data_IF_921297016199
#
_entry.id   IF_921297016199
#
_cell.length_a   1.000
_cell.length_b   1.000
_cell.length_c   1.000
_cell.angle_alpha   90.00
_cell.angle_beta   90.00
_cell.angle_gamma   90.00
#
_symmetry.space_group_name_H-M   'P 1'
#
loop_
_entity.id
_entity.type
_entity.pdbx_description
1 polymer ?
#
# COMPACT_ATOMS: atom_id res chain seq x y z
N UNK A 1 9.13 35.05 -26.32
CA UNK A 1 10.05 33.28 -26.62
C UNK A 1 9.12 32.33 -26.32
N UNK A 2 9.00 31.37 -26.77
CA UNK A 2 8.16 30.48 -26.97
C UNK A 2 7.77 29.67 -25.84
N UNK A 3 6.84 30.27 -24.76
CA UNK A 3 6.22 29.34 -23.58
C UNK A 3 6.59 28.02 -23.90
N UNK A 4 5.90 27.23 -24.71
CA UNK A 4 5.84 25.94 -25.01
C UNK A 4 6.86 25.06 -25.22
N UNK A 5 7.98 26.03 -25.70
CA UNK A 5 9.51 25.40 -26.05
C UNK A 5 10.63 25.22 -24.86
N UNK A 6 9.86 25.91 -24.00
CA UNK A 6 10.88 26.36 -22.77
C UNK A 6 10.36 25.15 -21.89
N UNK A 7 8.96 25.39 -22.06
CA UNK A 7 7.90 24.53 -20.40
C UNK A 7 7.97 22.74 -21.28
N UNK A 8 7.79 22.87 -22.48
CA UNK A 8 7.28 20.98 -22.74
C UNK A 8 8.99 20.08 -21.99
N UNK A 9 10.33 20.62 -21.91
CA UNK A 9 11.57 20.10 -21.96
C UNK A 9 11.31 19.59 -20.73
N UNK A 10 11.57 20.83 -19.98
CA UNK A 10 11.42 20.90 -18.30
C UNK A 10 10.53 19.88 -18.12
N UNK A 11 9.42 19.85 -18.08
CA UNK A 11 7.96 18.99 -17.74
C UNK A 11 8.40 17.71 -18.07
N UNK A 12 9.00 17.31 -19.65
CA UNK A 12 9.74 15.98 -19.79
C UNK A 12 10.70 15.57 -19.09
N UNK A 13 11.08 16.31 -18.35
CA UNK A 13 12.56 15.74 -17.81
C UNK A 13 12.06 15.80 -16.27
N UNK A 14 11.57 16.46 -15.83
CA UNK A 14 10.88 16.37 -13.91
C UNK A 14 9.85 15.29 -14.02
N UNK A 15 9.29 15.28 -15.03
CA UNK A 15 8.19 13.76 -15.60
C UNK A 15 9.12 12.44 -15.69
N UNK A 16 10.07 12.48 -16.33
CA UNK A 16 10.74 11.12 -16.60
C UNK A 16 11.57 10.56 -15.14
N UNK A 17 12.20 11.61 -14.26
CA UNK A 17 13.12 11.36 -13.27
C UNK A 17 12.08 11.13 -12.00
N UNK A 18 10.95 11.88 -12.03
CA UNK A 18 9.80 11.24 -10.99
C UNK A 18 9.23 9.69 -11.41
N UNK A 19 8.88 9.78 -12.97
CA UNK A 19 8.48 8.35 -13.21
C UNK A 19 9.08 7.23 -12.87
N UNK A 20 10.24 6.95 -13.25
CA UNK A 20 11.20 6.04 -12.91
C UNK A 20 11.46 5.86 -10.95
N UNK A 21 11.48 6.95 -10.42
CA UNK A 21 11.19 6.77 -9.11
C UNK A 21 10.37 6.43 -8.53
N UNK A 22 8.96 6.93 -9.11
CA UNK A 22 7.75 6.51 -8.91
C UNK A 22 7.83 5.10 -8.79
N UNK A 23 7.76 4.77 -10.34
CA UNK A 23 7.67 3.26 -11.02
C UNK A 23 8.67 2.40 -9.41
N UNK A 24 10.14 2.25 -9.12
CA UNK A 24 10.71 1.93 -8.32
C UNK A 24 10.16 2.11 -6.84
N UNK A 25 9.22 3.11 -6.42
CA UNK A 25 8.61 2.68 -5.12
C UNK A 25 7.61 2.48 -5.06
N UNK A 26 6.43 1.94 -6.60
CA UNK A 26 5.60 1.24 -6.65
C UNK A 26 6.00 -0.49 -7.02
N UNK A 27 7.11 -0.75 -7.82
CA UNK A 27 7.31 -2.10 -7.68
C UNK A 27 7.83 -2.55 -6.06
N UNK A 28 8.60 -1.39 -5.05
CA UNK A 28 8.83 -1.60 -3.62
C UNK A 28 7.54 -1.97 -3.02
N UNK A 29 6.05 -1.28 -3.43
CA UNK A 29 4.89 -1.15 -2.65
C UNK A 29 4.48 -2.33 -2.89
N UNK A 30 4.31 -3.03 -3.73
CA UNK A 30 3.83 -4.75 -4.50
C UNK A 30 4.91 -5.83 -3.59
N UNK A 31 5.76 -5.51 -3.36
CA UNK A 31 6.75 -6.57 -2.88
C UNK A 31 5.96 -7.54 -1.79
N UNK A 32 5.37 -7.02 -0.41
CA UNK A 32 4.75 -7.07 0.37
C UNK A 32 3.39 -8.05 0.49
N UNK A 33 3.14 -7.73 -1.32
CA UNK A 33 1.81 -8.47 -1.96
C UNK A 33 2.25 -9.94 -2.24
N UNK A 34 3.37 -9.71 -2.94
CA UNK A 34 3.86 -11.12 -3.35
C UNK A 34 4.17 -12.04 -2.17
N UNK A 35 4.37 -11.50 -1.11
CA UNK A 35 5.00 -12.37 0.10
C UNK A 35 3.65 -12.46 0.68
N UNK A 36 2.75 -11.57 0.82
CA UNK A 36 1.64 -12.12 1.73
C UNK A 36 1.12 -13.84 0.90
N UNK A 37 0.63 -13.17 -0.20
CA UNK A 37 0.42 -14.24 -1.16
C UNK A 37 1.17 -15.99 -0.52
N UNK A 38 2.57 -15.61 -0.86
CA UNK A 38 3.79 -16.98 -0.47
C UNK A 38 3.33 -17.58 0.52
N UNK A 39 3.35 -16.11 1.84
CA UNK A 39 3.19 -16.94 3.22
C UNK A 39 2.18 -17.51 3.86
N UNK A 40 0.62 -16.66 3.59
CA UNK A 40 -0.31 -16.89 4.22
C UNK A 40 -1.37 -18.34 2.73
N UNK A 41 -1.07 -18.32 1.58
CA UNK A 41 -2.08 -19.03 0.67
C UNK A 41 -1.17 -20.36 0.82
N UNK A 42 0.38 -20.62 0.62
CA UNK A 42 0.52 -21.48 0.69
C UNK A 42 0.83 -22.43 1.89
N UNK A 43 0.05 -22.23 2.91
CA UNK A 43 -0.36 -22.88 4.38
C UNK A 43 -2.14 -23.69 3.95
N UNK A 44 -1.72 -25.40 4.28
CA UNK A 44 -3.42 -26.14 4.62
C UNK A 44 -3.70 -25.86 4.87
N UNK A 45 -5.16 -25.83 4.62
CA UNK A 45 -6.04 -24.81 4.96
C UNK A 45 -7.16 -26.03 6.40
N UNK A 46 -6.83 -27.27 5.89
CA UNK A 46 -7.04 -28.63 6.91
C UNK A 46 -6.49 -28.24 8.22
N UNK A 47 -5.44 -27.60 8.40
CA UNK A 47 -4.28 -27.26 9.48
C UNK A 47 -4.89 -26.32 10.28
N UNK A 48 -5.75 -26.05 11.84
CA UNK A 48 -5.98 -24.76 12.37
C UNK A 48 -4.38 -24.49 13.11
N UNK A 49 -3.46 -24.81 13.35
CA UNK A 49 -2.31 -24.73 13.95
C UNK A 49 -1.76 -23.34 13.42
N UNK A 50 -0.83 -23.21 14.34
CA UNK A 50 -0.09 -21.65 13.35
C UNK A 50 1.23 -22.69 13.12
N UNK A 51 2.07 -22.05 11.49
CA UNK A 51 3.32 -22.46 11.43
C UNK A 51 4.28 -22.15 12.20
N UNK A 52 5.21 -23.15 12.54
CA UNK A 52 6.02 -23.48 13.16
C UNK A 52 7.46 -23.38 12.82
N UNK A 53 7.21 -23.15 11.57
CA UNK A 53 8.52 -22.78 10.46
C UNK A 53 9.22 -21.56 10.33
N UNK A 54 10.67 -21.74 10.93
CA UNK A 54 11.18 -20.57 10.99
C UNK A 54 11.32 -19.73 9.51
N UNK A 55 11.01 -20.38 8.51
CA UNK A 55 11.42 -20.12 7.22
C UNK A 55 9.86 -18.62 7.39
N UNK A 56 8.74 -19.73 7.81
CA UNK A 56 7.71 -19.02 7.80
C UNK A 56 7.32 -17.41 8.42
N UNK A 57 8.21 -17.36 9.80
CA UNK A 57 8.25 -16.61 10.49
C UNK A 57 9.42 -15.15 10.10
N UNK A 58 10.49 -15.74 9.07
CA UNK A 58 11.08 -15.40 8.67
C UNK A 58 10.64 -14.49 6.76
N UNK A 59 9.41 -15.31 6.39
CA UNK A 59 8.27 -14.72 5.80
C UNK A 59 7.51 -13.50 6.13
N UNK A 60 7.12 -13.81 7.32
CA UNK A 60 6.40 -12.64 7.90
C UNK A 60 6.94 -11.74 8.43
N UNK A 61 8.58 -11.45 9.09
CA UNK A 61 8.97 -10.54 9.20
C UNK A 61 9.73 -9.68 8.17
N UNK A 62 9.92 -10.64 6.85
CA UNK A 62 10.28 -9.75 5.83
C UNK A 62 9.28 -8.96 5.34
N UNK A 63 8.03 -9.48 5.58
CA UNK A 63 6.91 -8.96 5.02
C UNK A 63 6.47 -7.37 5.66
N UNK A 64 6.62 -7.73 7.04
CA UNK A 64 6.09 -6.43 7.63
C UNK A 64 7.78 -5.32 7.94
N UNK A 65 8.59 -6.01 7.09
CA UNK A 65 9.89 -4.90 7.02
C UNK A 65 9.43 -4.05 5.56
N UNK A 66 8.86 -4.68 4.69
CA UNK A 66 8.65 -4.29 3.22
C UNK A 66 6.90 -3.83 3.21
N UNK A 67 6.68 -3.87 4.61
CA UNK A 67 5.12 -3.21 4.48
C UNK A 67 4.90 -1.51 4.31
N UNK A 68 5.64 -1.15 4.74
CA UNK A 68 5.80 0.51 5.19
C UNK A 68 6.04 1.23 3.46
N UNK A 69 6.58 0.31 2.89
CA UNK A 69 6.62 0.62 1.36
C UNK A 69 5.56 0.91 0.59
N UNK A 70 4.26 0.33 0.66
CA UNK A 70 2.95 0.10 0.72
C UNK A 70 2.40 1.33 0.74
N UNK A 71 2.24 2.09 1.84
CA UNK A 71 1.37 3.77 2.29
C UNK A 71 2.64 4.61 1.58
N UNK A 72 4.00 4.12 1.60
CA UNK A 72 5.17 5.43 1.64
C UNK A 72 5.11 6.11 0.12
N UNK A 73 4.27 5.49 -0.39
CA UNK A 73 3.98 6.45 -2.17
C UNK A 73 3.35 7.31 -1.77
N UNK A 74 2.30 7.89 -0.76
CA UNK A 74 1.25 8.83 -0.04
C UNK A 74 1.84 9.55 0.28
N UNK A 75 3.21 9.60 1.15
CA UNK A 75 4.25 9.90 1.27
C UNK A 75 5.29 11.40 0.61
N UNK A 76 5.20 10.50 -0.91
CA UNK A 76 5.95 10.88 -1.54
C UNK A 76 5.40 12.34 -2.85
N UNK A 77 4.43 12.32 -2.35
CA UNK A 77 3.64 13.63 -2.60
C UNK A 77 4.34 15.09 -1.81
N UNK A 78 5.19 14.79 -1.17
CA UNK A 78 5.98 15.86 -0.65
C UNK A 78 7.02 16.22 -1.98
N UNK A 79 7.23 15.38 -3.00
CA UNK A 79 8.36 16.02 -3.97
C UNK A 79 7.58 16.64 -4.98
N UNK A 80 6.25 16.32 -4.94
CA UNK A 80 5.33 16.70 -6.23
C UNK A 80 4.97 18.29 -5.86
N UNK A 81 5.15 19.14 -4.33
CA UNK A 81 5.39 20.54 -3.72
C UNK A 81 6.48 21.03 -4.20
N UNK A 82 8.13 20.11 -4.68
CA UNK A 82 9.14 20.80 -5.24
C UNK A 82 8.87 20.82 -6.75
N UNK A 83 8.07 19.93 -7.70
CA UNK A 83 7.52 19.90 -8.78
C UNK A 83 6.79 21.13 -9.11
N UNK A 84 5.15 21.36 -8.30
CA UNK A 84 4.50 22.11 -8.86
C UNK A 84 5.59 24.00 -8.51
N UNK A 85 6.81 23.94 -7.56
CA UNK A 85 7.08 25.54 -7.46
C UNK A 85 8.03 25.35 -8.50
N UNK A 86 8.92 24.15 -9.14
CA UNK A 86 9.46 24.30 -10.81
C UNK A 86 8.63 24.39 -11.72
N UNK A 87 7.51 24.00 -12.00
CA UNK A 87 6.69 24.05 -13.32
C UNK A 87 5.77 24.76 -13.37
N UNK A 88 5.42 25.44 -12.45
CA UNK A 88 3.75 26.56 -12.37
C UNK A 88 2.68 25.63 -12.34
N UNK A 89 1.55 26.09 -11.88
CA UNK A 89 0.39 25.78 -11.21
C UNK A 89 -0.63 25.21 -12.57
N UNK A 90 0.02 25.28 -13.83
CA UNK A 90 -1.39 25.09 -15.10
C UNK A 90 -1.04 23.85 -15.29
N UNK A 91 0.39 23.12 -15.97
CA UNK A 91 0.97 21.76 -16.30
C UNK A 91 0.55 20.65 -14.91
N UNK A 92 1.26 21.30 -14.16
CA UNK A 92 1.78 20.35 -12.77
C UNK A 92 -0.15 19.72 -12.59
N UNK A 93 -1.01 20.47 -12.02
CA UNK A 93 -2.68 19.76 -12.05
C UNK A 93 -2.98 18.97 -12.93
N UNK A 94 -2.80 18.98 -13.92
CA UNK A 94 -3.83 18.66 -14.98
C UNK A 94 -2.78 17.66 -15.74
N UNK A 95 -1.62 17.47 -15.60
CA UNK A 95 -0.94 16.31 -16.15
C UNK A 95 0.07 15.31 -15.20
N UNK A 96 0.66 15.94 -13.69
CA UNK A 96 1.44 15.39 -13.14
C UNK A 96 0.38 14.84 -11.76
N UNK A 97 -0.16 16.13 -11.38
CA UNK A 97 -1.21 15.38 -10.39
C UNK A 97 -1.86 14.04 -10.50
N UNK A 98 -2.83 13.48 -11.36
CA UNK A 98 -3.85 12.23 -11.90
C UNK A 98 -2.50 11.45 -11.37
N UNK A 99 -1.14 11.26 -11.92
CA UNK A 99 0.01 9.92 -12.12
C UNK A 99 -0.10 10.01 -10.98
N UNK A 100 0.76 11.05 -9.95
CA UNK A 100 0.68 10.32 -8.64
C UNK A 100 -0.46 9.91 -7.62
N UNK A 101 -1.37 10.42 -7.76
CA UNK A 101 -2.81 9.33 -7.39
C UNK A 101 -2.85 8.35 -7.78
N UNK A 102 -2.24 7.73 -9.16
CA UNK A 102 -2.79 6.40 -9.82
C UNK A 102 -2.02 5.55 -8.66
N UNK A 103 -0.50 6.20 -8.57
CA UNK A 103 0.65 5.33 -7.66
C UNK A 103 0.24 5.65 -6.41
N UNK A 104 -0.45 6.27 -5.88
CA UNK A 104 -1.00 6.81 -4.33
C UNK A 104 -1.62 5.41 -4.09
N UNK A 105 -3.07 5.33 -5.03
CA UNK A 105 -4.15 4.17 -5.26
C UNK A 105 -3.49 2.79 -5.59
N UNK A 106 -2.41 2.47 -6.53
CA UNK A 106 -1.94 1.35 -6.90
C UNK A 106 -0.95 1.42 -5.30
N UNK A 107 -0.56 1.84 -4.33
CA UNK A 107 0.31 1.49 -2.75
C UNK A 107 -0.83 1.04 -1.91
N UNK A 108 -1.97 1.99 -1.95
CA UNK A 108 -2.67 1.58 -0.70
C UNK A 108 -3.73 0.52 -1.68
N UNK A 109 -3.83 0.09 -2.26
CA UNK A 109 -4.56 -1.34 -3.00
C UNK A 109 -3.75 -2.36 -2.48
N UNK A 110 -2.09 -2.25 -2.72
CA UNK A 110 -1.13 -3.35 -2.69
C UNK A 110 -1.60 -3.72 -0.75
N UNK A 111 -1.77 -2.26 -0.08
CA UNK A 111 -1.23 -2.31 1.57
C UNK A 111 -2.79 -3.00 2.17
N UNK A 112 -4.16 -2.77 1.00
CA UNK A 112 -5.56 -3.56 1.37
C UNK A 112 -5.34 -5.37 0.86
N UNK A 113 -4.29 -5.79 0.20
CA UNK A 113 -4.47 -6.75 -0.47
C UNK A 113 -3.12 -8.05 0.72
N UNK A 114 -2.87 -7.23 1.35
CA UNK A 114 -1.67 -7.68 1.95
C UNK A 114 -2.75 -7.46 3.56
N UNK A 115 -3.42 -6.89 3.96
CA UNK A 115 -4.54 -6.81 5.00
C UNK A 115 -5.30 -8.15 4.65
N UNK A 116 -5.91 -7.90 3.39
CA UNK A 116 -6.79 -9.16 3.08
C UNK A 116 -6.52 -10.15 3.21
N UNK A 117 -5.58 -10.29 2.34
CA UNK A 117 -4.80 -12.14 2.35
C UNK A 117 -4.34 -12.62 4.23
N UNK A 118 -4.07 -11.73 5.38
CA UNK A 118 -3.77 -11.47 6.61
C UNK A 118 -5.07 -11.86 7.29
N UNK A 119 -5.76 -11.28 7.00
CA UNK A 119 -7.61 -11.67 7.70
C UNK A 119 -8.18 -12.85 7.17
N UNK A 120 -8.05 -13.41 6.23
CA UNK A 120 -8.16 -14.74 5.17
C UNK A 120 -7.49 -15.63 5.90
N UNK A 121 -6.63 -15.74 6.43
CA UNK A 121 -5.26 -16.55 6.88
C UNK A 121 -5.67 -16.89 8.31
N UNK A 122 -6.01 -15.36 9.22
CA UNK A 122 -6.60 -15.43 10.59
C UNK A 122 -7.82 -16.61 10.58
N UNK A 123 -8.31 -15.97 9.58
CA UNK A 123 -10.07 -16.70 9.55
C UNK A 123 -9.80 -18.43 9.23
N UNK A 124 -9.06 -18.65 8.21
CA UNK A 124 -8.81 -19.91 8.43
C UNK A 124 -8.00 -20.52 9.29
N UNK A 125 -7.69 -20.27 10.19
CA UNK A 125 -6.76 -20.80 11.71
C UNK A 125 -8.51 -20.56 12.76
N UNK A 126 -9.59 -20.32 12.32
CA UNK A 126 -10.30 -19.90 13.48
C UNK A 126 -10.01 -19.03 14.55
N UNK A 127 -9.10 -18.28 14.20
CA UNK A 127 -8.35 -16.66 14.78
C UNK A 127 -8.80 -15.66 13.93
N UNK A 128 -10.39 -15.24 13.69
CA UNK A 128 -10.88 -14.20 13.33
C UNK A 128 -11.75 -13.49 14.08
N UNK A 129 -11.38 -13.42 15.25
CA UNK A 129 -12.03 -12.99 16.75
C UNK A 129 -10.41 -11.64 16.60
N UNK A 130 -9.19 -12.51 16.28
CA UNK A 130 -8.03 -11.65 15.96
C UNK A 130 -7.68 -10.18 14.73
N UNK A 131 -8.56 -10.42 14.09
CA UNK A 131 -8.42 -10.05 12.62
C UNK A 131 -8.46 -8.46 12.97
N UNK A 132 -9.09 -7.63 13.77
CA UNK A 132 -9.10 -6.36 14.07
C UNK A 132 -7.91 -5.95 14.58
N UNK A 133 -7.62 -6.35 16.06
CA UNK A 133 -6.50 -6.29 17.12
C UNK A 133 -4.96 -6.12 15.81
N UNK A 134 -5.03 -7.37 15.02
CA UNK A 134 -4.06 -7.76 14.40
C UNK A 134 -3.92 -6.44 13.14
N UNK A 135 -5.06 -6.12 12.59
CA UNK A 135 -5.03 -5.23 12.15
C UNK A 135 -4.89 -3.58 12.18
N UNK A 136 -5.33 -3.26 13.38
CA UNK A 136 -4.65 -2.00 13.85
C UNK A 136 -2.89 -2.70 14.37
N UNK A 137 -2.84 -3.48 15.09
CA UNK A 137 -1.36 -3.77 15.30
C UNK A 137 -0.19 -3.55 14.35
N UNK A 138 -0.81 -4.26 12.88
CA UNK A 138 -0.08 -3.91 11.86
C UNK A 138 -0.09 -2.34 11.05
N UNK A 139 -1.47 -1.43 11.21
CA UNK A 139 -1.20 -0.12 11.05
C UNK A 139 0.25 0.50 11.87
N UNK A 140 0.14 0.49 13.00
CA UNK A 140 0.61 0.54 13.87
C UNK A 140 2.23 0.89 13.92
N UNK A 141 2.47 -0.66 13.36
CA UNK A 141 3.83 -1.32 12.95
C UNK A 141 4.12 -0.45 11.49
N UNK A 142 3.61 -0.51 10.65
CA UNK A 142 3.60 0.32 9.49
C UNK A 142 3.83 2.00 9.43
N UNK A 143 2.52 2.46 10.25
CA UNK A 143 3.33 3.81 10.67
C UNK A 143 4.67 4.33 11.53
N UNK A 144 5.27 3.41 12.43
CA UNK A 144 6.15 3.26 13.00
C UNK A 144 7.54 3.29 11.90
N UNK A 145 7.09 2.32 10.79
CA UNK A 145 8.43 2.07 9.41
C UNK A 145 8.31 3.23 8.95
N UNK A 146 7.13 3.50 8.47
CA UNK A 146 7.31 5.06 7.90
C UNK A 146 8.09 6.28 8.27
N UNK A 147 7.45 6.40 9.60
CA UNK A 147 8.46 7.36 10.45
C UNK A 147 9.89 6.87 10.25
N UNK A 148 10.23 5.70 10.93
CA UNK A 148 11.65 5.15 10.76
C UNK A 148 12.36 5.39 9.39
N UNK A 149 11.60 4.86 8.31
CA UNK A 149 12.20 5.31 7.25
C UNK A 149 12.24 6.85 6.49
N UNK A 150 11.55 7.54 6.87
CA UNK A 150 11.13 8.92 6.26
C UNK A 150 11.85 9.97 6.96
N UNK A 151 12.32 9.93 8.34
CA UNK A 151 12.46 10.72 9.50
C UNK A 151 13.85 10.25 10.13
N UNK A 152 13.92 9.61 10.23
CA UNK A 152 15.47 8.59 10.83
C UNK A 152 16.06 7.98 10.07
N UNK A 153 15.76 8.22 8.63
CA UNK A 153 16.43 7.71 7.33
C UNK A 153 16.88 6.25 7.86
N UNK A 154 16.34 5.42 8.31
CA UNK A 154 17.03 4.27 8.55
C UNK A 154 16.45 2.82 7.20
N UNK A 155 17.60 2.47 6.73
CA UNK A 155 17.10 1.45 5.96
C UNK A 155 16.83 0.21 6.44
N UNK A 156 16.16 -1.19 5.56
CA UNK A 156 15.38 -2.17 5.83
C UNK A 156 16.67 -3.04 6.14
N UNK A 157 17.50 -3.03 5.63
CA UNK A 157 19.33 -3.58 5.96
C UNK A 157 20.25 -3.37 6.63
N UNK A 158 20.19 -1.97 7.09
CA UNK A 158 20.86 -1.62 8.45
C UNK A 158 21.07 -2.12 9.71
N UNK A 159 20.07 -2.72 10.09
CA UNK A 159 19.75 -3.31 11.51
C UNK A 159 20.77 -4.95 11.41
N UNK A 160 20.77 -5.21 9.78
CA UNK A 160 21.74 -6.05 9.81
C UNK A 160 23.04 -6.17 9.35
N UNK A 161 23.16 -5.37 8.86
CA UNK A 161 24.78 -4.61 8.62
C UNK A 161 25.45 -4.07 9.44
N UNK A 162 24.68 -3.00 9.66
CA UNK A 162 25.49 -2.21 10.98
C UNK A 162 24.20 -2.16 12.38
N UNK A 163 24.13 -3.24 13.14
CA UNK A 163 23.26 -2.95 14.51
C UNK A 163 23.13 -1.99 14.88
N UNK A 164 24.49 -1.50 15.00
CA UNK A 164 24.89 -0.30 16.85
C UNK A 164 24.44 0.50 16.56
N UNK A 165 24.57 1.00 15.23
CA UNK A 165 24.20 2.64 14.44
C UNK A 165 23.17 2.51 14.13
N UNK A 166 21.59 1.40 13.83
CA UNK A 166 21.09 1.57 13.34
C UNK A 166 20.19 1.51 14.90
N UNK A 167 20.48 0.91 15.98
CA UNK A 167 20.12 0.49 17.33
C UNK A 167 19.77 2.42 17.83
N UNK A 168 20.99 3.45 17.83
CA UNK A 168 21.24 4.40 18.01
C UNK A 168 20.74 5.43 17.78
N UNK A 169 20.08 5.72 16.46
CA UNK A 169 19.43 6.20 15.71
C UNK A 169 17.71 6.17 15.74
N UNK A 170 17.71 4.46 15.79
CA UNK A 170 15.92 4.12 16.39
C UNK A 170 16.24 5.03 17.98
N UNK A 171 16.75 4.55 18.72
CA UNK A 171 16.51 4.55 19.60
C UNK A 171 16.19 6.58 19.77
N UNK A 172 17.42 7.29 19.21
CA UNK A 172 17.55 8.63 18.89
C UNK A 172 16.09 9.00 18.28
N UNK A 173 15.51 8.48 17.12
CA UNK A 173 14.43 9.06 16.75
C UNK A 173 13.32 8.82 17.61
N UNK A 174 13.15 7.89 18.18
CA UNK A 174 11.91 7.36 18.91
C UNK A 174 11.70 8.73 20.55
N UNK A 175 12.99 9.09 20.63
CA UNK A 175 13.11 9.71 21.95
C UNK A 175 12.86 11.61 21.45
N UNK A 176 12.46 11.60 19.79
CA UNK A 176 12.66 12.95 19.23
C UNK A 176 11.01 13.47 20.02
N UNK A 177 10.49 14.46 19.92
CA UNK A 177 9.32 15.17 20.56
C UNK A 177 8.38 14.84 19.74
N UNK A 178 8.88 15.24 18.19
CA UNK A 178 7.89 15.10 17.35
C UNK A 178 7.52 14.12 17.07
N UNK A 179 7.99 12.43 17.11
CA UNK A 179 7.94 11.29 16.99
C UNK A 179 6.72 10.62 17.21
N UNK A 180 5.80 10.74 18.62
CA UNK A 180 4.94 10.65 18.70
C UNK A 180 3.21 10.89 17.87
N UNK A 181 3.50 12.13 17.49
CA UNK A 181 2.50 13.13 16.86
C UNK A 181 2.75 12.56 15.31
N UNK A 182 4.13 12.07 14.48
CA UNK A 182 4.15 11.95 13.83
C UNK A 182 3.46 10.11 12.93
N UNK A 183 3.96 9.74 14.40
CA UNK A 183 3.56 8.26 14.42
C UNK A 183 2.14 8.19 14.09
N UNK A 184 0.90 8.98 15.56
CA UNK A 184 -0.29 8.94 15.26
C UNK A 184 -0.97 9.21 13.89
N UNK A 185 -0.22 10.74 13.20
CA UNK A 185 -0.54 11.48 11.90
C UNK A 185 -0.23 9.67 10.90
N UNK A 186 0.86 9.34 10.42
CA UNK A 186 0.70 8.14 9.87
C UNK A 186 0.28 6.48 10.23
N UNK A 187 -0.28 6.70 11.35
CA UNK A 187 -1.30 5.35 11.82
C UNK A 187 -2.91 5.59 11.16
N UNK A 188 -3.25 7.52 11.78
CA UNK A 188 -4.50 7.64 10.81
C UNK A 188 -4.41 7.40 9.35
N UNK A 189 -3.54 7.61 8.93
CA UNK A 189 -3.32 8.30 7.13
C UNK A 189 -3.45 6.76 6.70
N UNK A 190 -3.01 5.77 7.14
CA UNK A 190 -2.67 4.56 7.04
C UNK A 190 -4.07 3.76 7.41
N UNK A 191 -4.71 4.28 8.54
CA UNK A 191 -5.76 3.31 8.52
C UNK A 191 -6.89 3.50 8.04
N UNK A 192 -7.04 4.90 7.72
CA UNK A 192 -8.21 5.56 6.23
C UNK A 192 -8.01 4.98 5.67
N UNK A 193 -6.73 5.43 4.89
CA UNK A 193 -6.41 4.98 3.68
C UNK A 193 -6.70 3.27 3.17
N UNK A 194 -6.39 2.77 4.01
CA UNK A 194 -6.97 1.42 4.38
C UNK A 194 -8.85 0.91 4.15
N UNK A 195 -8.91 1.86 4.90
CA UNK A 195 -10.59 1.85 5.36
C UNK A 195 -11.52 1.70 3.77
N UNK A 196 -10.84 3.10 3.05
CA UNK A 196 -11.38 3.77 1.94
C UNK A 196 -11.52 3.00 1.05
N UNK A 197 -10.05 2.39 0.84
CA UNK A 197 -9.31 1.27 -0.30
C UNK A 197 -10.36 -0.02 -0.12
N UNK A 198 -10.79 -0.47 1.07
CA UNK A 198 -11.32 -1.60 1.38
C UNK A 198 -12.81 -1.65 0.96
N UNK A 199 -13.42 -0.96 1.61
CA UNK A 199 -14.60 0.05 1.09
C UNK A 199 -14.81 -0.12 -0.29
N UNK A 200 -13.96 1.06 -1.09
CA UNK A 200 -14.36 1.34 -2.89
C UNK A 200 -13.99 -0.34 -3.24
N UNK A 201 -13.45 -1.38 -3.14
CA UNK A 201 -12.74 -2.91 -3.29
C UNK A 201 -14.21 -3.55 -3.36
N UNK A 202 -14.51 -3.86 -2.25
CA UNK A 202 -15.75 -4.61 -1.55
C UNK A 202 -17.04 -4.07 -2.24
N UNK A 203 -17.26 -2.33 -2.65
CA UNK A 203 -18.30 -2.25 -3.20
C UNK A 203 -18.36 -2.30 -5.32
N UNK A 204 -17.07 -2.10 -5.21
CA UNK A 204 -16.79 -2.69 -6.69
C UNK A 204 -16.90 -4.20 -7.35
N UNK A 205 -16.65 -4.99 -6.35
CA UNK A 205 -16.97 -6.12 -6.46
C UNK A 205 -18.09 -6.78 -5.74
N UNK A 206 -18.56 -5.94 -5.61
CA UNK A 206 -20.35 -6.46 -5.00
C UNK A 206 -21.21 -6.02 -6.44
N UNK A 207 -21.13 -4.69 -6.77
CA UNK A 207 -21.58 -4.10 -7.92
C UNK A 207 -20.88 -5.02 -9.08
N UNK A 208 -19.98 -5.72 -9.53
CA UNK A 208 -19.76 -6.24 -10.41
C UNK A 208 -20.84 -8.11 -10.33
N UNK A 209 -20.55 -8.47 -9.09
CA UNK A 209 -21.10 -9.41 -8.55
C UNK A 209 -22.40 -9.20 -9.59
N UNK A 210 -23.54 -8.12 -9.31
CA UNK A 210 -24.75 -8.09 -9.29
C UNK A 210 -25.00 -7.60 -11.20
N UNK A 211 -23.94 -7.66 -11.59
CA UNK A 211 -24.18 -7.12 -13.24
C UNK A 211 -23.82 -8.63 -13.54
N UNK A 212 -22.79 -9.34 -13.49
CA UNK A 212 -23.20 -10.94 -13.69
C UNK A 212 -24.00 -11.71 -13.86
N UNK A 213 -24.57 -11.24 -12.23
CA UNK A 213 -25.93 -12.73 -12.01
C UNK A 213 -27.36 -11.66 -13.04
N UNK A 214 -27.32 -10.32 -12.87
CA UNK A 214 -28.28 -10.08 -14.06
C UNK A 214 -28.49 -10.11 -15.68
N UNK A 215 -27.70 -10.34 -16.01
CA UNK A 215 -26.86 -10.87 -17.30
C UNK A 215 -27.16 -12.66 -17.30
N UNK A 216 -26.50 -13.21 -16.43
CA UNK A 216 -26.58 -14.38 -16.81
C UNK A 216 -28.06 -15.00 -16.08
N UNK A 217 -28.93 -14.53 -15.47
CA UNK A 217 -30.73 -14.34 -15.62
C UNK A 217 -31.05 -14.08 -17.00
N UNK A 218 -31.12 -12.72 -17.39
CA UNK A 218 -31.43 -12.50 -18.77
C UNK A 218 -30.88 -13.45 -20.07
N UNK A 219 -29.75 -14.19 -19.82
CA UNK A 219 -29.55 -15.36 -20.74
C UNK A 219 -30.13 -16.70 -20.26
N UNK A 220 -30.39 -16.80 -19.42
CA UNK A 220 -31.47 -17.68 -19.09
C UNK A 220 -33.13 -18.06 -19.12
N UNK A 221 -33.45 -16.80 -19.27
CA UNK A 221 -35.08 -16.39 -19.45
C UNK A 221 -35.43 -17.10 -20.93
N UNK A 222 -35.93 -18.29 -21.24
CA UNK A 222 -36.32 -18.59 -22.90
C UNK A 222 -37.05 -17.24 -23.06
N UNK A 223 -37.00 -16.93 -24.59
CA UNK A 223 -38.20 -16.24 -24.99
C UNK A 223 -39.36 -16.68 -24.78
N UNK A 224 -40.44 -15.99 -24.09
CA UNK A 224 -41.71 -16.38 -24.64
C UNK A 224 -42.58 -16.16 -25.71
N UNK A 225 -41.94 -16.30 -26.39
CA UNK A 225 -42.23 -16.76 -27.92
C UNK A 225 -43.24 -17.15 -28.33
N UNK A 226 -44.12 -17.30 -27.72
CA UNK A 226 -44.98 -18.34 -28.41
C UNK A 226 -47.00 -18.59 -28.11
N UNK A 227 -47.97 -17.66 -28.40
CA UNK A 227 -48.96 -17.89 -27.73
C UNK A 227 -50.23 -17.08 -27.88
N UNK A 228 -50.47 -17.45 -29.43
CA UNK A 228 -51.54 -16.48 -30.19
C UNK A 228 -53.07 -17.73 -29.53
#
# INVERSE_FOLDING_TARGET
MDLVKTVAPSLAGVLNRNLLWMLWNSVLAWIPVALALLVFRGQPHEDRRLPASPVWWGGVALLLLFLPNAPYVATDLVHLRYDIRAAGDGPVVTTILPVYGAFIISGFVAYYLVLSELGRFLESRGLGAWRVPVTLTTHLLCAIGVFLGRWVRLNSWEPVVQPRDAFERLMLGLTWEWAPLLIAAMFIATALGHFVTRAVAEATMASARRTVQAVRDFRLTPGSTGGA
#
